data_IF_464573028046
#
_entry.id   IF_464573028046
#
_cell.length_a   1.000
_cell.length_b   1.000
_cell.length_c   1.000
_cell.angle_alpha   90.00
_cell.angle_beta   90.00
_cell.angle_gamma   90.00
#
_symmetry.space_group_name_H-M   'P 1'
#
loop_
_entity.id
_entity.type
_entity.pdbx_description
1 polymer ?
#
# COMPACT_ATOMS: atom_id res chain seq x y z
N UNK A 1 15.75 -6.72 -5.57
CA UNK A 1 14.22 -6.35 -5.38
C UNK A 1 13.50 -5.99 -3.69
N UNK A 2 12.87 -5.05 -3.82
CA UNK A 2 12.36 -4.58 -3.22
C UNK A 2 11.16 -5.75 -2.05
N UNK A 3 11.49 -5.79 -0.66
CA UNK A 3 10.08 -6.68 -0.04
C UNK A 3 9.84 -5.42 0.99
N UNK A 4 8.58 -5.91 1.43
CA UNK A 4 7.93 -5.37 2.63
C UNK A 4 8.90 -5.30 4.43
N UNK A 5 8.74 -3.93 4.90
CA UNK A 5 9.62 -5.31 6.37
C UNK A 5 8.61 -5.89 6.74
N UNK A 6 8.43 -6.70 7.78
CA UNK A 6 7.73 -7.42 8.57
C UNK A 6 6.31 -6.72 9.16
N UNK A 7 6.27 -5.98 9.39
CA UNK A 7 5.11 -5.65 10.22
C UNK A 7 4.58 -5.14 8.97
N UNK A 8 4.81 -3.97 8.17
CA UNK A 8 4.24 -3.86 6.85
C UNK A 8 3.60 -4.95 5.87
N UNK A 9 4.03 -5.91 5.71
CA UNK A 9 3.60 -7.05 5.26
C UNK A 9 2.54 -7.32 5.77
N UNK A 10 2.47 -7.38 6.77
CA UNK A 10 1.43 -7.95 8.35
C UNK A 10 0.06 -7.02 7.70
N UNK A 11 0.77 -5.46 7.56
CA UNK A 11 -0.63 -4.83 7.40
C UNK A 11 -0.79 -4.75 6.20
N UNK A 12 0.05 -5.15 5.32
CA UNK A 12 -0.83 -4.93 3.73
C UNK A 12 -1.40 -6.65 3.61
N UNK A 13 -0.82 -7.16 4.30
CA UNK A 13 -2.06 -8.47 4.40
C UNK A 13 -3.26 -8.51 4.69
N UNK A 14 -3.21 -8.21 5.95
CA UNK A 14 -4.70 -7.31 6.15
C UNK A 14 -5.13 -6.76 5.58
N UNK A 15 -5.21 -5.94 4.92
CA UNK A 15 -5.44 -5.20 3.78
C UNK A 15 -6.10 -5.47 2.67
N UNK A 16 -5.54 -6.49 2.17
CA UNK A 16 -5.85 -7.27 1.01
C UNK A 16 -6.70 -8.73 1.60
N UNK A 17 -6.60 -8.94 2.56
CA UNK A 17 -8.19 -10.06 3.04
C UNK A 17 -9.45 -9.54 2.89
N UNK A 18 -9.57 -7.89 2.85
CA UNK A 18 -10.85 -7.27 2.97
C UNK A 18 -11.09 -6.86 1.20
N UNK A 19 -12.16 -7.75 0.95
CA UNK A 19 -12.87 -7.35 -0.09
C UNK A 19 -13.65 -6.17 -0.36
N UNK A 20 -13.08 -4.72 -0.78
CA UNK A 20 -13.76 -3.41 -0.37
C UNK A 20 -14.11 -2.77 -1.69
N UNK A 21 -15.13 -2.38 -1.71
CA UNK A 21 -15.02 -1.02 -2.85
C UNK A 21 -14.79 -0.14 -2.53
N UNK A 22 -14.86 -0.01 -1.49
CA UNK A 22 -14.44 1.79 -1.17
C UNK A 22 -13.54 1.31 0.22
N UNK A 23 -12.14 2.35 0.10
CA UNK A 23 -11.03 2.18 1.36
C UNK A 23 -11.54 2.97 2.53
N UNK A 24 -11.50 2.52 3.80
CA UNK A 24 -11.54 3.67 4.81
C UNK A 24 -10.42 4.74 4.58
N UNK A 25 -10.72 5.82 5.49
CA UNK A 25 -9.62 7.05 5.70
C UNK A 25 -8.24 5.89 6.17
N UNK A 26 -8.52 5.45 6.94
CA UNK A 26 -7.28 4.11 7.66
C UNK A 26 -6.12 3.82 7.03
N UNK A 27 -7.66 3.09 5.57
CA UNK A 27 -6.56 2.71 4.96
C UNK A 27 -5.41 3.13 3.70
N UNK A 28 -6.38 4.15 3.74
CA UNK A 28 -6.07 5.43 2.70
C UNK A 28 -4.79 5.95 2.83
N UNK A 29 -4.56 6.32 4.83
CA UNK A 29 -3.74 6.69 4.93
C UNK A 29 -2.20 5.98 4.74
N UNK A 30 -2.41 4.33 5.27
CA UNK A 30 -1.77 3.54 5.09
C UNK A 30 -1.12 3.11 3.74
N UNK A 31 -1.99 2.80 2.13
CA UNK A 31 -1.05 3.37 0.96
C UNK A 31 -0.16 4.71 0.65
N UNK A 32 -1.03 6.08 1.34
CA UNK A 32 0.30 6.88 1.05
C UNK A 32 1.32 6.60 1.99
N UNK A 33 1.22 6.07 3.35
CA UNK A 33 2.27 6.08 4.18
C UNK A 33 3.82 5.18 3.13
N UNK A 34 3.27 3.44 3.36
CA UNK A 34 3.78 2.77 2.71
C UNK A 34 4.28 3.06 1.55
N UNK A 35 3.81 3.55 0.02
CA UNK A 35 4.15 4.07 -0.98
C UNK A 35 5.09 5.20 -0.99
N UNK A 36 5.04 6.43 0.10
CA UNK A 36 6.16 7.39 0.23
C UNK A 36 7.24 6.36 0.69
N UNK A 37 7.29 5.62 1.46
CA UNK A 37 8.58 4.74 2.09
C UNK A 37 9.38 3.80 1.48
N UNK A 38 8.63 3.36 0.94
CA UNK A 38 9.10 2.04 -0.60
C UNK A 38 9.33 2.70 -1.65
N UNK A 39 8.62 3.79 -2.65
CA UNK A 39 8.88 4.23 -3.49
C UNK A 39 9.89 5.69 -3.73
N UNK A 40 10.42 6.02 -2.11
CA UNK A 40 11.76 7.20 -1.76
C UNK A 40 10.45 8.61 -2.67
N UNK A 41 9.50 9.06 -1.99
CA UNK A 41 9.06 10.16 -2.43
C UNK A 41 8.50 10.90 -0.75
N UNK A 42 8.00 12.07 -1.09
CA UNK A 42 7.50 12.80 0.25
C UNK A 42 5.95 12.40 0.34
N UNK A 43 5.76 12.17 1.79
CA UNK A 43 4.63 11.87 1.98
C UNK A 43 3.01 12.73 1.21
N UNK A 44 2.28 12.21 0.79
CA UNK A 44 1.46 12.83 -0.58
C UNK A 44 -0.06 11.90 -0.30
N UNK A 45 -1.17 12.83 -0.19
CA UNK A 45 -2.52 12.43 -0.06
C UNK A 45 -2.82 12.38 -1.43
N UNK A 46 -3.34 11.58 -2.65
CA UNK A 46 -3.93 12.08 -3.62
C UNK A 46 -5.50 12.71 -3.61
N UNK A 47 -6.04 12.98 -4.23
CA UNK A 47 -7.29 13.69 -4.26
C UNK A 47 -8.13 12.23 -3.74
N UNK A 48 -8.99 12.40 -3.54
CA UNK A 48 -10.01 11.29 -3.17
C UNK A 48 -10.98 11.19 -4.40
N UNK A 49 -11.57 12.53 -4.87
CA UNK A 49 -11.87 12.43 -6.21
C UNK A 49 -11.34 11.89 -7.30
N UNK A 50 -10.50 11.08 -7.28
CA UNK A 50 -9.64 10.66 -8.27
C UNK A 50 -8.86 9.73 -7.92
N UNK A 51 -9.59 8.29 -7.96
CA UNK A 51 -9.40 7.08 -7.36
C UNK A 51 -8.45 6.56 -8.44
N UNK A 52 -7.71 7.34 -9.26
CA UNK A 52 -6.98 6.44 -10.56
C UNK A 52 -5.24 6.69 -9.67
N UNK A 53 -5.33 7.19 -9.00
CA UNK A 53 -4.01 7.45 -8.10
C UNK A 53 -4.08 6.44 -7.24
N UNK A 54 -4.70 6.44 -6.33
CA UNK A 54 -4.61 5.69 -5.44
C UNK A 54 -5.08 4.15 -5.43
N UNK A 55 -5.47 3.53 -6.78
CA UNK A 55 -5.68 2.52 -6.88
C UNK A 55 -3.71 1.61 -7.94
N UNK A 56 -3.09 3.04 -8.06
CA UNK A 56 -2.55 2.66 -9.01
C UNK A 56 -1.33 2.68 -7.64
N UNK A 57 -1.19 3.37 -6.54
CA UNK A 57 -0.13 3.34 -5.66
C UNK A 57 -0.73 1.63 -4.90
N UNK A 58 -1.83 1.35 -5.25
CA UNK A 58 -2.33 0.17 -4.79
C UNK A 58 -1.57 -1.27 -5.59
N UNK A 59 -1.52 -1.02 -6.92
CA UNK A 59 -1.21 -1.74 -7.72
C UNK A 59 0.50 -1.83 -7.45
N UNK A 60 1.18 -0.59 -7.50
CA UNK A 60 2.54 -0.77 -7.17
C UNK A 60 2.99 -1.30 -5.92
N UNK A 61 1.94 -1.23 -4.52
CA UNK A 61 2.15 -1.72 -2.97
C UNK A 61 2.45 -3.11 -3.76
N UNK A 62 1.30 -4.16 -4.47
CA UNK A 62 1.03 -5.41 -4.49
C UNK A 62 2.13 -5.91 -5.13
N UNK A 63 3.03 -5.33 -5.51
CA UNK A 63 3.91 -5.98 -6.60
C UNK A 63 5.35 -6.14 -5.48
N UNK A 64 5.18 -5.19 -4.44
CA UNK A 64 6.31 -5.63 -3.29
C UNK A 64 5.87 -6.31 -2.40
N UNK A 65 4.69 -6.70 -2.11
CA UNK A 65 4.07 -7.55 -1.43
C UNK A 65 4.38 -8.96 -1.99
N UNK A 66 4.00 -9.25 -3.67
CA UNK A 66 4.55 -10.38 -4.23
C UNK A 66 5.58 -10.84 -4.73
N UNK A 67 6.63 -9.81 -3.86
CA UNK A 67 8.13 -10.49 -3.99
C UNK A 67 8.24 -11.56 -2.88
N UNK A 68 7.08 -10.97 -1.90
CA UNK A 68 7.46 -12.45 -0.99
C UNK A 68 7.86 -11.60 0.21
N UNK A 69 7.33 -12.79 1.39
CA UNK A 69 7.46 -12.63 2.56
C UNK A 69 8.73 -12.20 3.23
N UNK A 70 8.90 -11.00 4.14
CA UNK A 70 9.81 -10.68 4.52
C UNK A 70 11.18 -11.65 5.63
N UNK A 71 10.45 -12.71 6.17
CA UNK A 71 11.27 -13.60 6.38
C UNK A 71 11.90 -14.80 5.91
N UNK A 72 11.45 -15.25 4.18
CA UNK A 72 12.35 -15.64 3.53
C UNK A 72 13.41 -15.58 3.30
#
# INVERSE_FOLDING_TARGET
MVKFKKIDYEDWSYFRQGKKDVISPTEFDLVCILHSEYYNHPFEKPCTCNPREINRWIADLNVIWDNGNPEN
#
